data_IF_734752751566
#
_entry.id   IF_734752751566
#
_cell.length_a   1.000
_cell.length_b   1.000
_cell.length_c   1.000
_cell.angle_alpha   90.00
_cell.angle_beta   90.00
_cell.angle_gamma   90.00
#
_symmetry.space_group_name_H-M   'P 1'
#
loop_
_entity.id
_entity.type
_entity.pdbx_description
1 polymer ?
#
# COMPACT_ATOMS: atom_id res chain seq x y z
N UNK A 1 12.55 9.61 17.86
CA UNK A 1 12.08 8.57 17.00
C UNK A 1 12.01 9.15 15.28
N UNK A 2 13.10 9.42 14.81
CA UNK A 2 12.71 9.62 13.43
C UNK A 2 12.29 8.69 12.69
N UNK A 3 10.77 8.44 12.07
CA UNK A 3 10.28 7.70 11.24
C UNK A 3 10.72 8.11 9.93
N UNK A 4 11.65 6.71 9.27
CA UNK A 4 12.64 6.92 7.98
C UNK A 4 11.53 7.36 7.29
N UNK A 5 12.15 8.34 5.81
CA UNK A 5 11.35 8.87 4.67
C UNK A 5 10.54 8.04 4.25
N UNK A 6 9.18 7.83 4.35
CA UNK A 6 8.44 7.02 3.35
C UNK A 6 8.10 7.50 1.88
N UNK A 7 8.14 6.37 1.43
CA UNK A 7 7.86 6.76 -0.14
C UNK A 7 6.73 6.15 -0.92
N UNK A 8 6.04 6.66 -2.07
CA UNK A 8 5.03 5.52 -2.49
C UNK A 8 5.46 4.03 -3.25
N UNK A 9 4.73 3.44 -3.44
CA UNK A 9 4.92 2.21 -4.40
C UNK A 9 3.88 1.38 -4.88
N UNK A 10 4.13 0.84 -5.97
CA UNK A 10 3.49 0.58 -6.39
C UNK A 10 3.33 -1.41 -6.29
N UNK A 11 2.33 -1.89 -6.39
CA UNK A 11 2.57 -3.49 -5.64
C UNK A 11 2.56 -4.30 -7.42
N UNK A 12 2.98 -5.14 -7.40
CA UNK A 12 3.90 -5.67 -8.47
C UNK A 12 2.44 -6.81 -8.76
N UNK A 13 2.40 -7.56 -7.84
CA UNK A 13 1.43 -8.68 -7.77
C UNK A 13 0.04 -8.81 -6.60
N UNK A 14 -0.73 -9.29 -6.72
CA UNK A 14 -1.23 -9.10 -5.58
C UNK A 14 -0.90 -10.48 -4.14
N UNK A 15 -1.18 -9.91 -3.09
CA UNK A 15 -0.18 -10.78 -1.83
C UNK A 15 -0.29 -9.70 -0.54
N UNK A 16 0.11 -9.90 0.03
CA UNK A 16 0.51 -9.41 1.65
C UNK A 16 1.38 -8.71 1.42
N UNK A 17 1.19 -6.92 2.20
CA UNK A 17 2.22 -6.00 1.46
C UNK A 17 1.78 -5.26 2.83
N UNK A 18 2.64 -5.56 3.98
CA UNK A 18 3.34 -4.56 5.00
C UNK A 18 1.73 -5.26 6.25
N UNK A 19 1.53 -6.13 5.82
CA UNK A 19 0.42 -7.04 6.90
C UNK A 19 -0.76 -6.37 6.24
N UNK A 20 -1.39 -6.09 5.67
CA UNK A 20 -2.47 -6.36 4.61
C UNK A 20 -2.58 -6.80 3.15
N UNK A 21 -3.51 -7.36 3.11
CA UNK A 21 -4.00 -7.97 1.38
C UNK A 21 -3.68 -6.89 0.77
N UNK A 22 -2.87 -6.93 -0.51
CA UNK A 22 -3.22 -5.72 -1.37
C UNK A 22 -3.22 -6.33 -2.75
N UNK A 23 -3.76 -5.59 -3.84
CA UNK A 23 -3.81 -6.57 -5.22
C UNK A 23 -3.09 -5.71 -6.06
N UNK A 24 -2.58 -6.38 -7.13
CA UNK A 24 -1.14 -5.78 -8.53
C UNK A 24 -2.14 -3.99 -8.71
N UNK A 25 -1.13 -3.91 -8.76
CA UNK A 25 -1.21 -2.29 -9.38
C UNK A 25 -1.35 -1.05 -8.01
N UNK A 26 -1.88 -1.33 -6.96
CA UNK A 26 -2.82 -0.93 -5.80
C UNK A 26 -1.41 0.03 -5.38
N UNK A 27 -1.73 1.63 -4.55
CA UNK A 27 -0.40 2.49 -4.24
C UNK A 27 -0.26 2.58 -2.59
N UNK A 28 1.05 1.86 -2.09
CA UNK A 28 1.56 1.70 -1.03
C UNK A 28 2.37 2.80 -0.26
N UNK A 29 2.33 3.67 0.58
CA UNK A 29 3.54 4.31 1.41
C UNK A 29 4.06 3.40 2.37
N UNK A 30 5.60 3.18 1.74
CA UNK A 30 6.43 2.20 2.79
C UNK A 30 7.49 3.14 2.77
N UNK A 31 8.66 3.01 4.09
CA UNK A 31 9.61 3.01 4.20
C UNK A 31 10.70 2.33 3.11
N UNK A 32 11.39 2.85 2.30
CA UNK A 32 12.41 2.07 1.18
C UNK A 32 13.49 0.45 2.18
N UNK A 33 13.20 0.56 3.17
CA UNK A 33 14.17 -0.78 4.21
C UNK A 33 12.20 -2.21 3.91
N UNK A 34 11.55 -1.34 4.24
CA UNK A 34 10.49 -2.30 4.21
C UNK A 34 9.97 -2.87 2.40
N UNK A 35 10.14 -1.88 1.76
CA UNK A 35 9.82 -1.80 0.43
C UNK A 35 10.76 -3.06 -0.50
N UNK A 36 11.69 -3.11 -0.08
CA UNK A 36 12.98 -4.23 0.12
C UNK A 36 12.05 -5.80 -0.31
N UNK A 37 11.60 -5.44 1.12
CA UNK A 37 10.75 -7.23 1.37
C UNK A 37 9.57 -7.35 0.93
N UNK A 38 8.99 -6.37 0.06
CA UNK A 38 7.80 -6.69 -0.03
C UNK A 38 7.48 -6.81 -2.00
N UNK A 39 6.74 -7.44 -2.82
CA UNK A 39 7.05 -7.78 -4.07
C UNK A 39 5.88 -6.13 -4.43
N UNK A 40 6.60 -4.76 -4.02
CA UNK A 40 6.65 -3.66 -4.60
C UNK A 40 7.31 -2.58 -5.41
N UNK A 41 7.27 -2.00 -6.19
CA UNK A 41 7.84 -1.28 -7.14
C UNK A 41 8.38 0.50 -6.85
N UNK A 42 9.03 1.15 -7.15
CA UNK A 42 8.65 2.87 -6.98
C UNK A 42 7.88 3.31 -7.62
N UNK A 43 6.56 3.48 -7.02
CA UNK A 43 5.82 4.39 -7.63
C UNK A 43 6.13 5.36 -8.48
N UNK A 44 6.56 5.71 -9.65
CA UNK A 44 7.46 7.07 -10.19
C UNK A 44 6.22 8.45 -9.92
N UNK A 45 6.92 9.38 -8.87
CA UNK A 45 5.92 10.46 -8.93
C UNK A 45 5.45 10.95 -10.12
N UNK A 46 3.99 10.50 -9.89
CA UNK A 46 3.08 10.63 -11.24
C UNK A 46 2.83 12.59 -10.82
N UNK A 47 3.80 13.55 -11.68
CA UNK A 47 3.46 15.13 -11.46
C UNK A 47 2.22 14.98 -12.00
N UNK A 48 1.26 14.59 -12.70
CA UNK A 48 -0.29 14.88 -12.97
C UNK A 48 -0.79 13.07 -12.99
N UNK A 49 -1.06 12.87 -11.41
CA UNK A 49 -2.60 11.86 -11.63
C UNK A 49 -3.14 12.51 -10.59
N UNK A 50 -3.92 13.80 -10.84
CA UNK A 50 -4.79 13.97 -9.91
C UNK A 50 -6.34 13.49 -10.36
N UNK A 51 -7.21 13.04 -9.69
CA UNK A 51 -8.21 12.62 -10.01
C UNK A 51 -8.28 11.25 -9.92
N UNK A 52 -8.23 10.26 -8.93
CA UNK A 52 -8.85 9.55 -8.37
C UNK A 52 -9.01 8.72 -6.75
N UNK A 53 -9.74 9.25 -6.21
CA UNK A 53 -9.85 9.07 -4.47
C UNK A 53 -10.29 7.82 -4.10
N UNK A 54 -9.22 6.73 -4.60
CA UNK A 54 -9.20 5.41 -3.42
C UNK A 54 -8.55 5.47 -2.07
N UNK A 55 -10.15 5.91 -1.75
CA UNK A 55 -9.67 6.26 -0.17
C UNK A 55 -8.38 5.15 0.40
N UNK A 56 -8.07 6.14 1.45
CA UNK A 56 -7.60 5.00 2.38
C UNK A 56 -8.25 4.32 3.46
N UNK A 57 -8.63 3.14 3.21
CA UNK A 57 -9.05 2.17 3.49
C UNK A 57 -8.59 1.70 5.21
N UNK A 58 -8.55 2.61 5.61
CA UNK A 58 -8.57 2.81 7.19
C UNK A 58 -9.43 1.58 7.33
N UNK A 59 -8.78 0.28 8.25
CA UNK A 59 -9.66 -0.23 9.41
C UNK A 59 -11.18 -0.35 8.76
N UNK A 60 -11.37 -1.84 8.66
CA UNK A 60 -12.41 -2.54 9.67
C UNK A 60 -11.64 -4.09 9.10
N UNK A 61 -10.74 -4.79 10.47
CA UNK A 61 -10.60 -5.84 10.42
C UNK A 61 -11.53 -6.79 10.77
N UNK A 62 -12.11 -8.14 10.75
CA UNK A 62 -13.08 -8.92 10.15
C UNK A 62 -14.23 -9.62 11.45
N UNK A 63 -14.98 -10.18 11.39
CA UNK A 63 -15.64 -11.49 12.21
C UNK A 63 -17.42 -10.68 13.03
N UNK A 64 -18.15 -11.34 12.53
CA UNK A 64 -18.26 -12.99 12.46
C UNK A 64 -20.30 -12.94 12.23
N UNK A 65 -20.30 -14.04 11.84
CA UNK A 65 -21.91 -14.66 12.20
C UNK A 65 -23.09 -14.73 12.01
N UNK A 66 -23.68 -14.99 11.77
CA UNK A 66 -25.49 -15.93 11.85
C UNK A 66 -26.85 -15.39 11.70
N UNK A 67 -27.39 -15.72 11.20
CA UNK A 67 -28.44 -16.16 10.84
C UNK A 67 -29.57 -17.14 10.11
#
# INVERSE_FOLDING_TARGET
MSKGKTRDYRVRADGWVAGRRRKEGDIVTLTPRAARYENVEPAKPAREAQDSPVKPTASKKPVASKE
#
